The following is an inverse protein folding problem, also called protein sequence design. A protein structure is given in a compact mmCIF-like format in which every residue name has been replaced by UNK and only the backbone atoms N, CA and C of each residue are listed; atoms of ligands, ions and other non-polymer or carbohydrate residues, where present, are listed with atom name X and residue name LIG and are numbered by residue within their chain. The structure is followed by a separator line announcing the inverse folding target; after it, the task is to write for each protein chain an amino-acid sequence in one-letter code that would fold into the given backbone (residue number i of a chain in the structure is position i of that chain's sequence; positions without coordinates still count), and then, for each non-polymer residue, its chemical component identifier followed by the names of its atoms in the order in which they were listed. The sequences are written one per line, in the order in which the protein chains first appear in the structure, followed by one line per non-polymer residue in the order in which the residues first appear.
data_IF_182032094342
#
_entry.id   IF_182032094342
#
_cell.length_a   1.000
_cell.length_b   1.000
_cell.length_c   1.000
_cell.angle_alpha   90.00
_cell.angle_beta   90.00
_cell.angle_gamma   90.00
#
_symmetry.space_group_name_H-M   'P 1'
#
loop_
_entity.id
_entity.type
_entity.pdbx_description
1 polymer ?
#
# COMPACT_ATOMS: atom_id res chain seq x y z
N UNK A 1 -66.72 -9.90 -13.00
CA UNK A 1 -65.74 -8.80 -13.03
C UNK A 1 -64.32 -8.94 -12.17
N UNK A 2 -63.67 -8.77 -13.50
CA UNK A 2 -62.15 -8.94 -13.74
C UNK A 2 -61.59 -7.89 -12.35
N UNK A 3 -60.93 -7.98 -11.67
CA UNK A 3 -59.73 -7.29 -10.97
C UNK A 3 -58.62 -7.56 -11.43
N UNK A 4 -58.39 -6.36 -12.07
CA UNK A 4 -56.98 -6.19 -12.68
C UNK A 4 -55.85 -6.06 -11.60
N UNK A 5 -55.34 -6.98 -11.14
CA UNK A 5 -54.07 -7.14 -10.26
C UNK A 5 -53.23 -6.34 -11.07
N UNK A 6 -52.73 -4.75 -10.59
CA UNK A 6 -51.96 -4.12 -11.49
C UNK A 6 -50.35 -4.83 -10.72
N UNK A 7 -49.82 -5.54 -11.30
CA UNK A 7 -48.29 -5.78 -11.21
C UNK A 7 -47.61 -4.70 -11.43
N UNK A 8 -47.45 -3.98 -10.38
CA UNK A 8 -46.22 -3.35 -10.25
C UNK A 8 -44.88 -3.95 -10.51
N UNK A 9 -44.45 -4.00 -11.46
CA UNK A 9 -43.21 -4.25 -12.22
C UNK A 9 -42.03 -3.23 -10.91
N UNK A 10 -42.08 -3.81 -10.01
CA UNK A 10 -40.94 -3.54 -9.29
C UNK A 10 -39.77 -3.57 -10.66
N UNK A 11 -39.37 -2.32 -10.57
CA UNK A 11 -37.81 -2.21 -11.39
C UNK A 11 -36.79 -3.24 -11.35
N UNK A 12 -36.58 -3.73 -12.27
CA UNK A 12 -35.94 -5.13 -11.79
C UNK A 12 -34.45 -4.16 -11.86
N UNK A 13 -34.20 -3.82 -10.59
CA UNK A 13 -32.76 -3.24 -9.94
C UNK A 13 -32.21 -4.13 -9.99
N UNK A 14 -31.24 -4.42 -11.02
CA UNK A 14 -29.97 -5.00 -10.84
C UNK A 14 -29.00 -4.97 -9.85
N UNK A 15 -29.14 -5.38 -8.62
CA UNK A 15 -27.95 -5.47 -7.75
C UNK A 15 -26.72 -5.34 -7.80
N UNK A 16 -26.27 -5.83 -9.24
CA UNK A 16 -24.65 -5.41 -9.66
C UNK A 16 -25.00 -4.49 -11.00
N UNK A 17 -25.74 -3.71 -10.97
CA UNK A 17 -25.81 -2.78 -12.07
C UNK A 17 -24.55 -1.96 -12.50
N UNK A 18 -23.64 -2.61 -13.90
CA UNK A 18 -22.52 -2.67 -14.17
C UNK A 18 -22.06 -0.77 -14.20
N UNK A 19 -22.49 0.31 -13.71
CA UNK A 19 -22.25 1.97 -14.21
C UNK A 19 -22.63 2.25 -12.59
N UNK A 20 -23.31 1.26 -11.23
CA UNK A 20 -23.27 2.19 -10.07
C UNK A 20 -22.13 1.72 -9.07
N UNK A 21 -21.80 0.47 -9.14
CA UNK A 21 -20.52 -0.06 -8.71
C UNK A 21 -19.33 0.48 -9.05
N UNK A 22 -19.15 1.03 -10.40
CA UNK A 22 -17.98 2.29 -11.14
C UNK A 22 -17.88 3.03 -10.21
N UNK A 23 -19.10 3.81 -10.45
CA UNK A 23 -19.29 4.82 -9.69
C UNK A 23 -18.92 5.13 -8.27
N UNK A 24 -19.60 4.08 -7.46
CA UNK A 24 -19.05 3.77 -6.07
C UNK A 24 -17.37 3.87 -6.37
N UNK A 25 -16.79 2.94 -6.90
CA UNK A 25 -15.27 2.76 -6.40
C UNK A 25 -14.58 4.44 -7.34
N UNK A 26 -15.28 4.93 -7.87
CA UNK A 26 -14.90 6.29 -8.16
C UNK A 26 -14.78 7.42 -7.61
N UNK A 27 -15.99 7.02 -6.40
CA UNK A 27 -16.21 7.55 -5.44
C UNK A 27 -15.62 7.46 -4.43
N UNK A 28 -15.24 5.79 -4.18
CA UNK A 28 -14.77 5.18 -3.07
C UNK A 28 -13.16 6.50 -3.12
N UNK A 29 -12.87 6.36 -1.74
CA UNK A 29 -11.95 7.16 -0.87
C UNK A 29 -10.95 6.67 -1.25
N UNK A 30 -9.51 7.19 -1.84
CA UNK A 30 -8.35 6.25 -2.37
C UNK A 30 -7.47 5.86 -0.71
N UNK A 31 -6.52 4.66 -0.77
CA UNK A 31 -6.58 4.48 -0.02
C UNK A 31 -4.75 6.03 0.81
N UNK A 32 -4.45 6.00 1.94
CA UNK A 32 -3.61 7.23 2.01
C UNK A 32 -2.72 5.82 3.70
N UNK A 33 -1.04 5.99 3.34
CA UNK A 33 -0.43 5.35 3.95
C UNK A 33 0.47 6.36 4.72
N UNK A 34 0.37 6.84 5.92
CA UNK A 34 1.64 7.20 6.97
C UNK A 34 2.49 6.32 7.59
N UNK A 35 3.93 6.76 6.96
CA UNK A 35 5.06 5.91 7.72
C UNK A 35 5.85 6.37 8.83
N UNK A 36 5.81 5.64 9.66
CA UNK A 36 6.63 6.42 10.90
C UNK A 36 7.52 5.73 11.35
N UNK A 37 8.42 6.10 12.04
CA UNK A 37 9.69 5.72 12.62
C UNK A 37 11.09 6.60 13.06
N UNK A 38 11.42 5.97 13.58
CA UNK A 38 12.86 6.43 14.38
C UNK A 38 13.63 6.91 13.11
N UNK A 39 14.18 7.82 12.91
CA UNK A 39 15.47 8.52 11.86
C UNK A 39 16.46 7.32 11.39
N UNK A 40 16.58 7.26 10.07
CA UNK A 40 17.43 6.21 9.50
C UNK A 40 16.99 4.70 9.89
N UNK A 41 15.65 4.22 9.87
CA UNK A 41 14.64 3.11 9.78
C UNK A 41 14.62 2.66 8.70
N UNK A 42 14.53 3.23 7.79
CA UNK A 42 14.63 3.02 5.99
C UNK A 42 12.89 3.13 5.66
N UNK A 43 12.51 4.35 6.39
CA UNK A 43 11.03 4.97 5.77
C UNK A 43 10.95 5.26 4.56
N UNK A 44 11.99 6.03 4.19
CA UNK A 44 12.02 6.74 2.88
C UNK A 44 11.98 5.40 1.83
N UNK A 45 12.52 4.55 2.22
CA UNK A 45 12.80 3.21 0.91
C UNK A 45 11.50 2.65 0.63
N UNK A 46 10.97 2.21 2.02
CA UNK A 46 9.36 1.71 2.05
C UNK A 46 8.68 2.09 1.43
N UNK A 47 8.35 3.66 2.02
CA UNK A 47 7.48 4.48 1.21
C UNK A 47 7.93 4.65 -0.36
N UNK A 48 8.57 4.71 -0.91
CA UNK A 48 8.72 4.59 -2.20
C UNK A 48 8.38 3.67 -2.89
N UNK A 49 8.90 2.58 -2.31
CA UNK A 49 8.68 0.90 -2.58
C UNK A 49 6.74 0.93 -2.63
N UNK A 50 6.38 1.31 -1.37
CA UNK A 50 5.06 1.41 -0.80
C UNK A 50 4.21 2.44 -2.30
N UNK A 51 4.49 3.02 -2.56
CA UNK A 51 4.34 4.41 -3.60
C UNK A 51 3.97 3.53 -4.45
N UNK A 52 5.07 3.08 -5.46
CA UNK A 52 5.15 2.31 -6.61
C UNK A 52 4.18 1.03 -6.44
N UNK A 53 3.89 -0.08 -5.71
CA UNK A 53 3.01 -0.82 -5.46
C UNK A 53 2.10 -0.82 -5.40
N UNK A 54 1.69 0.40 -4.57
CA UNK A 54 0.12 0.62 -4.66
C UNK A 54 -0.53 1.82 -5.83
N UNK A 55 0.50 2.21 -5.96
CA UNK A 55 0.33 3.28 -7.53
C UNK A 55 -0.43 4.53 -6.94
N UNK A 56 0.44 4.86 -5.61
CA UNK A 56 -0.19 6.24 -4.82
C UNK A 56 0.71 7.21 -4.97
N UNK A 57 0.45 8.05 -5.01
CA UNK A 57 1.76 9.80 -5.22
C UNK A 57 2.33 9.39 -3.57
N UNK A 58 3.60 9.46 -3.79
CA UNK A 58 4.73 9.55 -2.71
C UNK A 58 4.96 11.17 -2.27
N UNK A 59 4.78 11.40 -0.73
CA UNK A 59 5.03 12.78 -0.62
C UNK A 59 6.52 12.64 0.74
N UNK A 60 7.12 13.28 0.03
CA UNK A 60 8.25 13.78 1.21
C UNK A 60 8.81 15.07 1.02
N UNK A 61 9.19 15.84 2.05
CA UNK A 61 10.02 16.85 2.17
C UNK A 61 10.33 17.24 0.80
N UNK A 62 11.67 16.74 0.53
CA UNK A 62 12.77 16.91 -0.51
C UNK A 62 11.91 16.42 -1.68
N UNK A 63 11.58 15.65 -2.50
CA UNK A 63 10.67 15.42 -3.27
C UNK A 63 9.31 16.59 -3.89
N UNK A 64 8.69 17.04 -2.65
CA UNK A 64 7.77 17.95 -3.36
C UNK A 64 8.71 19.34 -3.33
N UNK A 65 10.25 19.84 -2.70
CA UNK A 65 10.99 20.90 -3.10
C UNK A 65 11.34 20.74 -4.11
N UNK A 66 11.79 19.74 -4.67
CA UNK A 66 12.49 19.52 -6.16
C UNK A 66 11.27 19.81 -7.20
N UNK A 67 10.12 19.09 -6.86
CA UNK A 67 9.07 19.38 -7.87
C UNK A 67 8.54 20.68 -7.68
N UNK A 68 8.62 20.95 -6.99
CA UNK A 68 8.03 22.60 -7.26
C UNK A 68 9.15 23.51 -7.58
N UNK A 69 10.29 23.30 -7.35
CA UNK A 69 11.28 24.23 -8.54
C UNK A 69 11.93 23.85 -9.78
N UNK A 70 11.40 22.25 -10.21
CA UNK A 70 11.24 21.90 -11.47
C UNK A 70 9.77 22.61 -12.03
N UNK A 71 8.84 22.66 -11.63
CA UNK A 71 7.36 23.22 -12.39
C UNK A 71 8.13 25.00 -12.35
N UNK A 72 8.38 25.69 -11.68
CA UNK A 72 8.73 27.02 -11.07
C UNK A 72 7.40 27.43 -10.88
N UNK A 73 7.27 26.70 -9.76
CA UNK A 73 5.98 27.20 -8.81
C UNK A 73 6.40 28.56 -7.95
N UNK A 74 5.55 29.51 -7.56
CA UNK A 74 5.79 30.08 -6.52
C UNK A 74 6.59 30.00 -5.63
N UNK A 75 6.28 28.68 -4.88
CA UNK A 75 7.08 27.57 -4.07
C UNK A 75 8.48 27.65 -4.50
N UNK A 76 8.37 26.75 -5.41
CA UNK A 76 10.13 26.34 -6.28
C UNK A 76 10.85 27.81 -6.12
N UNK A 77 10.21 29.20 -6.66
CA UNK A 77 10.84 30.03 -7.14
C UNK A 77 11.34 30.58 -5.79
N UNK A 78 10.43 30.88 -4.90
CA UNK A 78 11.03 31.09 -3.18
C UNK A 78 12.20 30.11 -2.77
N UNK A 79 11.93 29.10 -3.04
CA UNK A 79 13.14 28.23 -2.57
C UNK A 79 14.57 28.05 -3.15
N UNK A 80 14.32 28.25 -4.17
CA UNK A 80 15.30 28.35 -5.64
C UNK A 80 16.28 29.67 -4.66
N UNK A 81 15.42 30.79 -4.70
CA UNK A 81 16.05 32.44 -4.31
C UNK A 81 16.72 31.85 -2.51
N UNK A 82 16.07 30.93 -1.69
CA UNK A 82 16.59 31.10 -0.49
C UNK A 82 18.13 30.08 -0.86
N UNK A 83 17.83 29.10 -1.31
CA UNK A 83 19.04 28.11 -1.69
C UNK A 83 20.42 28.82 -2.26
N UNK A 84 19.73 29.78 -3.54
CA UNK A 84 21.23 30.68 -4.13
C UNK A 84 21.44 31.21 -2.95
N UNK A 85 20.75 32.19 -2.11
CA UNK A 85 21.39 32.72 -0.94
C UNK A 85 22.51 31.98 -0.04
N UNK A 86 22.30 30.47 0.07
CA UNK A 86 22.80 29.65 1.10
C UNK A 86 22.16 29.56 1.92
N UNK A 87 20.91 30.11 1.93
CA UNK A 87 19.84 29.83 3.51
C UNK A 87 18.97 28.71 3.09
N UNK A 88 18.46 28.04 4.62
CA UNK A 88 18.04 26.54 4.42
C UNK A 88 16.45 27.42 4.38
N UNK A 89 15.90 26.02 3.57
CA UNK A 89 13.95 26.59 3.31
C UNK A 89 13.23 26.22 5.00
N UNK A 90 12.26 27.49 5.35
CA UNK A 90 12.11 27.39 6.43
C UNK A 90 11.27 26.08 6.59
N UNK A 91 10.98 25.61 7.62
CA UNK A 91 9.88 24.39 7.82
C UNK A 91 8.40 24.81 7.63
N UNK A 92 7.98 26.22 7.75
CA UNK A 92 6.95 26.88 7.23
C UNK A 92 6.81 26.65 5.99
N UNK A 93 7.56 26.64 4.60
CA UNK A 93 6.99 26.76 4.07
C UNK A 93 7.45 24.90 3.52
N UNK A 94 7.81 24.19 3.86
CA UNK A 94 7.69 23.12 3.64
C UNK A 94 6.63 22.45 3.98
N UNK A 95 6.13 22.69 4.92
CA UNK A 95 4.72 22.35 5.65
C UNK A 95 3.71 22.86 4.72
N UNK A 96 3.72 23.90 4.20
CA UNK A 96 2.87 24.20 3.25
C UNK A 96 2.81 23.30 1.80
N UNK A 97 3.66 23.75 1.63
CA UNK A 97 3.84 22.31 0.37
C UNK A 97 3.74 21.26 0.12
N UNK A 98 3.67 20.39 1.35
CA UNK A 98 3.13 19.26 1.88
C UNK A 98 1.58 19.26 1.80
N UNK A 99 0.98 19.83 2.79
CA UNK A 99 -0.31 20.06 3.00
C UNK A 99 -0.99 20.46 1.60
N UNK A 100 -0.61 21.08 0.54
CA UNK A 100 -0.86 21.72 -0.85
C UNK A 100 -1.04 20.58 -1.42
N UNK A 101 0.54 19.83 -1.74
CA UNK A 101 0.59 18.64 -2.73
C UNK A 101 -0.34 17.46 -1.78
N UNK A 102 -0.88 16.86 -0.62
CA UNK A 102 -2.10 15.77 0.04
C UNK A 102 -3.15 17.01 -0.88
N UNK A 103 -3.40 17.97 -0.67
CA UNK A 103 -4.76 18.50 -1.33
C UNK A 103 -4.86 18.57 -3.34
N UNK A 104 -3.59 17.94 -3.54
CA UNK A 104 -4.20 17.98 -5.13
C UNK A 104 -4.68 16.88 -5.74
N UNK A 105 -5.49 17.57 -6.99
CA UNK A 105 -6.13 16.39 -7.73
C UNK A 105 -5.73 14.84 -8.04
N UNK A 106 -4.44 14.64 -7.95
CA UNK A 106 -3.34 13.93 -8.41
C UNK A 106 -4.01 12.67 -7.05
N UNK A 107 -3.15 13.58 -5.67
CA UNK A 107 -3.62 12.91 -4.36
C UNK A 107 -5.67 12.22 -4.46
N UNK A 108 -5.74 13.11 -4.59
CA UNK A 108 -7.54 12.72 -4.19
C UNK A 108 -7.99 11.23 -5.42
N UNK A 109 -6.91 10.97 -6.32
CA UNK A 109 -7.35 9.74 -7.24
C UNK A 109 -6.52 8.82 -6.89
N UNK A 110 -5.47 8.83 -6.48
CA UNK A 110 -4.67 7.96 -6.42
C UNK A 110 -4.53 7.89 -5.18
N UNK A 111 -4.58 8.55 -3.95
CA UNK A 111 -4.28 8.40 -2.94
C UNK A 111 -2.42 8.66 -2.48
N UNK A 112 -1.91 8.41 -1.45
CA UNK A 112 -0.84 9.18 -0.77
C UNK A 112 0.27 8.58 0.30
N UNK A 113 0.99 8.30 0.13
CA UNK A 113 2.14 7.89 0.85
C UNK A 113 2.84 8.59 1.83
N UNK A 114 2.91 9.02 2.69
CA UNK A 114 3.38 10.38 3.56
C UNK A 114 4.42 9.80 4.23
N UNK A 115 5.82 10.05 3.98
CA UNK A 115 6.88 9.66 5.01
C UNK A 115 7.48 11.68 5.48
N UNK A 116 7.99 11.13 6.52
CA UNK A 116 8.44 12.28 6.96
C UNK A 116 7.83 13.42 7.74
N UNK A 117 6.54 13.23 7.69
CA UNK A 117 5.79 14.45 8.24
C UNK A 117 4.93 13.66 9.02
N UNK A 118 4.66 13.83 10.64
CA UNK A 118 4.95 14.91 11.40
C UNK A 118 6.70 14.96 11.35
N UNK A 119 7.30 15.89 10.93
CA UNK A 119 8.83 16.19 11.73
C UNK A 119 9.19 15.69 13.07
N UNK A 120 10.40 15.76 13.51
CA UNK A 120 11.37 15.87 14.64
C UNK A 120 11.08 17.48 14.79
N UNK A 121 11.39 18.58 13.75
CA UNK A 121 11.80 19.52 14.27
C UNK A 121 10.39 20.24 14.93
N UNK A 122 10.70 21.50 16.05
CA UNK A 122 9.41 22.53 16.45
C UNK A 122 10.06 23.92 16.28
N UNK A 123 10.61 23.63 15.07
CA UNK A 123 11.16 25.49 14.93
C UNK A 123 9.47 26.53 14.73
N UNK A 124 8.98 25.73 13.51
CA UNK A 124 7.56 26.29 13.09
C UNK A 124 6.22 25.59 14.08
N UNK A 125 6.17 24.75 14.46
CA UNK A 125 5.28 23.83 14.95
C UNK A 125 4.90 22.86 15.80
N UNK A 126 4.62 22.89 17.02
CA UNK A 126 4.84 21.44 17.71
C UNK A 126 4.67 20.06 17.15
N UNK A 127 4.84 19.02 17.47
CA UNK A 127 4.62 17.78 17.26
C UNK A 127 3.25 17.65 16.87
N UNK A 128 2.67 17.67 18.48
CA UNK A 128 1.35 18.04 18.85
C UNK A 128 0.18 18.22 17.82
N UNK A 129 0.33 19.63 17.18
CA UNK A 129 0.26 20.66 16.29
C UNK A 129 0.33 20.07 14.45
N UNK A 130 1.28 19.43 13.99
CA UNK A 130 1.49 18.55 13.26
C UNK A 130 0.54 17.51 12.91
N UNK A 131 0.36 16.60 14.24
CA UNK A 131 -0.68 15.85 14.11
C UNK A 131 -2.32 16.04 14.06
N UNK A 132 -2.08 17.15 14.51
CA UNK A 132 -3.65 17.62 14.22
C UNK A 132 -3.94 18.03 12.76
N UNK A 133 -3.14 18.70 12.61
CA UNK A 133 -2.91 18.96 11.27
C UNK A 133 -3.24 17.64 10.12
N UNK A 134 -2.59 16.29 10.56
CA UNK A 134 -2.88 15.40 9.89
C UNK A 134 -4.00 14.76 10.55
N UNK A 135 -4.78 14.66 10.94
CA UNK A 135 -5.96 14.29 11.91
C UNK A 135 -7.34 15.07 10.95
N UNK A 136 -7.21 16.48 10.34
CA UNK A 136 -7.86 17.44 10.10
C UNK A 136 -7.74 17.51 8.44
N UNK A 137 -6.94 16.13 7.01
CA UNK A 137 -6.71 16.55 6.28
C UNK A 137 -8.08 16.19 5.78
N UNK A 138 -8.65 16.80 4.58
CA UNK A 138 -9.63 15.85 4.15
C UNK A 138 -9.70 14.41 3.60
N UNK A 139 -8.33 14.57 3.48
CA UNK A 139 -7.90 12.60 3.02
C UNK A 139 -7.21 12.17 4.29
N UNK A 140 -8.05 11.93 5.55
CA UNK A 140 -7.32 10.91 6.27
C UNK A 140 -6.42 10.05 6.27
N UNK A 141 -5.50 10.04 6.72
CA UNK A 141 -4.32 8.54 6.73
C UNK A 141 -5.56 7.02 7.01
N UNK A 142 -5.35 6.24 5.98
CA UNK A 142 -6.28 4.77 6.33
C UNK A 142 -5.45 3.96 6.96
N UNK A 143 -4.07 3.50 6.70
CA UNK A 143 -2.79 3.25 7.30
C UNK A 143 -1.79 3.61 8.28
N UNK A 144 -1.76 2.81 9.24
CA UNK A 144 -0.67 4.05 10.34
C UNK A 144 1.01 2.67 9.99
N UNK A 145 1.62 2.95 9.57
CA UNK A 145 2.88 2.03 9.30
C UNK A 145 4.09 2.01 10.58
N UNK A 146 4.33 1.73 11.53
CA UNK A 146 5.23 1.93 12.59
C UNK A 146 6.36 1.24 12.33
N UNK A 147 7.78 1.76 12.26
CA UNK A 147 9.12 0.96 11.82
C UNK A 147 9.55 1.11 12.89
N UNK A 148 9.71 -0.10 14.05
CA UNK A 148 10.89 -0.57 14.75
C UNK A 148 11.72 -1.36 14.57
N UNK A 149 12.55 -0.25 15.50
CA UNK A 149 13.85 -0.88 15.35
C UNK A 149 14.64 -0.16 16.40
N UNK A 150 15.59 -0.90 16.86
CA UNK A 150 16.84 -1.10 17.91
C UNK A 150 17.50 0.54 18.15
N UNK A 151 17.72 1.28 18.95
CA UNK A 151 18.61 2.35 19.18
C UNK A 151 20.03 2.51 18.46
N UNK A 152 20.76 0.60 18.75
CA UNK A 152 22.31 0.29 18.19
C UNK A 152 21.62 0.20 16.57
N UNK A 153 21.17 -0.48 16.52
CA UNK A 153 21.04 -0.84 15.02
C UNK A 153 21.12 0.04 14.49
N UNK A 154 19.94 1.39 14.42
CA UNK A 154 19.92 2.41 13.58
C UNK A 154 20.90 3.28 14.02
N UNK A 155 22.14 3.54 15.11
CA UNK A 155 22.98 4.35 15.02
C UNK A 155 24.24 3.67 14.39
N UNK A 156 24.18 2.14 14.47
CA UNK A 156 25.14 0.95 13.28
C UNK A 156 24.67 1.50 11.74
N UNK A 157 23.45 1.57 11.69
CA UNK A 157 23.14 1.94 10.05
C UNK A 157 23.14 3.00 9.61
N UNK A 158 22.84 4.34 10.46
CA UNK A 158 23.27 5.95 10.01
C UNK A 158 24.43 5.99 9.76
N UNK A 159 25.40 5.67 10.77
CA UNK A 159 27.00 5.53 10.50
C UNK A 159 27.43 4.93 9.55
N UNK A 160 27.03 3.50 8.70
CA UNK A 160 27.48 2.98 8.19
C UNK A 160 27.17 3.51 6.72
N UNK A 161 26.50 4.63 6.54
CA UNK A 161 26.13 5.35 5.53
C UNK A 161 27.18 6.12 4.67
N UNK A 162 27.11 6.29 3.24
CA UNK A 162 27.64 7.04 2.75
C UNK A 162 27.23 7.93 1.46
N UNK A 163 27.24 8.87 1.30
CA UNK A 163 26.51 9.99 0.16
C UNK A 163 27.58 10.07 -0.73
N UNK A 164 26.75 9.92 -2.24
CA UNK A 164 27.59 10.44 -3.27
C UNK A 164 27.26 11.96 -3.37
N UNK A 165 28.59 13.08 -3.24
CA UNK A 165 28.67 14.07 -3.49
C UNK A 165 27.61 14.86 -4.37
N UNK A 166 27.67 14.49 -5.92
CA UNK A 166 26.90 15.32 -6.64
C UNK A 166 25.54 14.67 -6.75
N UNK A 167 24.85 13.20 -7.31
CA UNK A 167 23.83 12.49 -7.44
C UNK A 167 23.07 12.69 -5.70
N UNK A 168 23.80 12.68 -4.29
CA UNK A 168 22.92 13.22 -3.21
C UNK A 168 22.57 11.50 -2.95
N UNK A 169 23.05 10.12 -3.72
CA UNK A 169 22.66 8.98 -3.40
C UNK A 169 23.30 8.82 -2.14
N UNK A 170 22.60 7.74 -1.27
CA UNK A 170 23.20 7.37 0.02
C UNK A 170 23.13 5.80 -0.58
N UNK A 171 24.38 5.09 0.16
CA UNK A 171 24.79 4.06 0.29
C UNK A 171 24.96 3.42 1.68
N UNK A 172 24.57 2.40 1.78
CA UNK A 172 24.55 1.60 2.87
C UNK A 172 26.58 0.40 3.23
N UNK A 173 26.73 0.73 4.31
CA UNK A 173 28.35 -0.24 4.46
C UNK A 173 28.23 -1.50 3.68
N UNK A 174 27.32 -2.21 3.54
CA UNK A 174 27.10 -3.47 2.87
C UNK A 174 27.54 -3.32 1.22
N UNK A 175 27.15 -2.18 0.68
CA UNK A 175 27.05 -1.54 -0.70
C UNK A 175 28.50 -0.75 -1.36
N UNK A 176 29.44 -0.51 -0.10
CA UNK A 176 30.46 0.40 -0.02
C UNK A 176 31.82 0.02 0.69
N UNK A 177 31.94 -1.07 1.51
CA UNK A 177 32.77 -1.46 2.47
C UNK A 177 33.64 -2.61 1.90
N UNK A 178 34.68 -2.42 1.28
CA UNK A 178 35.77 -3.97 0.58
C UNK A 178 35.35 -4.80 1.63
N UNK A 179 35.77 -4.58 2.81
CA UNK A 179 35.86 -5.74 3.51
C UNK A 179 34.24 -6.48 3.96
N UNK A 180 33.26 -6.16 3.87
CA UNK A 180 32.02 -6.59 3.73
C UNK A 180 31.65 -6.99 2.67
N UNK A 181 31.77 -6.30 1.41
CA UNK A 181 31.39 -7.29 -0.02
C UNK A 181 32.68 -8.36 0.09
N UNK A 182 33.91 -8.17 0.29
CA UNK A 182 34.63 -9.48 0.16
C UNK A 182 34.22 -10.60 0.56
N UNK A 183 33.82 -10.19 2.06
CA UNK A 183 32.49 -11.03 2.89
C UNK A 183 31.96 -11.74 2.42
N UNK A 184 30.97 -10.78 1.87
CA UNK A 184 29.44 -11.32 1.50
C UNK A 184 29.72 -11.82 -0.26
N UNK A 185 31.02 -11.80 -0.71
CA UNK A 185 31.58 -13.07 -1.76
C UNK A 185 31.51 -14.21 -1.27
N UNK A 186 32.89 -13.95 -0.33
CA UNK A 186 32.71 -15.54 -0.01
C UNK A 186 31.98 -16.68 1.00
N UNK A 187 30.83 -16.11 1.39
CA UNK A 187 29.44 -16.46 1.96
C UNK A 187 28.92 -16.73 0.68
N UNK A 188 28.83 -16.06 -0.35
CA UNK A 188 27.85 -17.01 -2.00
C UNK A 188 28.70 -17.78 -2.54
N UNK A 189 30.41 -17.80 -2.73
CA UNK A 189 31.20 -18.79 -3.03
C UNK A 189 30.99 -19.84 -2.10
N UNK A 190 30.87 -20.08 -0.96
CA UNK A 190 30.40 -21.06 -0.19
C UNK A 190 28.77 -21.78 -0.43
N UNK A 191 28.10 -21.22 -0.46
CA UNK A 191 26.84 -21.59 -0.75
C UNK A 191 26.30 -21.88 -2.40
N UNK A 192 27.38 -21.03 -3.71
CA UNK A 192 26.83 -21.66 -4.51
C UNK A 192 28.09 -23.02 -5.41
N UNK A 193 28.23 -23.76 -4.65
CA UNK A 193 28.61 -25.32 -5.01
C UNK A 193 27.66 -25.77 -5.33
N UNK A 194 25.80 -25.93 -5.19
CA UNK A 194 24.82 -26.32 -5.54
C UNK A 194 24.13 -25.09 -6.48
N UNK A 195 23.99 -24.43 -7.56
CA UNK A 195 23.76 -24.42 -8.57
C UNK A 195 23.65 -23.32 -9.75
N UNK A 196 23.58 -23.30 -10.70
CA UNK A 196 24.05 -22.71 -11.93
C UNK A 196 24.69 -21.65 -12.23
N UNK A 197 26.03 -20.86 -12.73
CA UNK A 197 26.49 -19.57 -13.43
C UNK A 197 25.60 -18.51 -13.89
N UNK A 198 24.55 -17.56 -13.15
CA UNK A 198 24.48 -16.48 -13.29
C UNK A 198 25.22 -15.63 -13.73
N UNK A 199 25.46 -14.84 -15.07
CA UNK A 199 26.32 -13.97 -16.13
C UNK A 199 26.14 -12.85 -14.93
N UNK A 200 27.60 -12.47 -14.02
CA UNK A 200 27.77 -11.25 -13.59
C UNK A 200 28.37 -10.39 -14.55
N UNK A 201 27.52 -9.16 -14.71
CA UNK A 201 27.85 -8.09 -15.33
C UNK A 201 29.45 -7.85 -14.84
N UNK A 202 30.70 -7.90 -15.10
CA UNK A 202 31.73 -7.04 -14.74
C UNK A 202 32.32 -6.29 -14.75
N UNK A 203 31.48 -5.14 -13.99
CA UNK A 203 32.00 -3.79 -13.65
C UNK A 203 33.37 -3.94 -13.20
N UNK A 204 34.03 -2.91 -14.56
CA UNK A 204 35.75 -2.61 -13.96
C UNK A 204 36.22 -2.31 -13.27
N UNK A 205 37.30 -3.28 -12.31
CA UNK A 205 37.29 -2.96 -11.18
C UNK A 205 37.87 -1.27 -10.71
N UNK A 206 38.33 -0.60 -11.42
CA UNK A 206 39.32 0.58 -11.73
C UNK A 206 37.50 1.72 -11.70
N UNK A 207 37.17 1.46 -11.90
CA UNK A 207 35.62 2.49 -11.97
C UNK A 207 34.86 2.78 -10.39
N UNK A 208 34.93 1.07 -10.39
CA UNK A 208 34.48 0.89 -8.76
C UNK A 208 35.25 1.59 -7.57
N UNK A 209 36.64 1.38 -8.06
CA UNK A 209 37.59 2.05 -6.88
C UNK A 209 37.53 3.65 -6.77
N UNK A 210 37.34 4.36 -8.18
CA UNK A 210 37.09 5.57 -8.27
C UNK A 210 35.99 6.07 -7.27
N UNK A 211 34.72 5.97 -8.26
CA UNK A 211 33.53 5.47 -7.17
C UNK A 211 33.46 5.80 -5.72
N UNK A 212 34.13 4.66 -4.85
CA UNK A 212 33.71 4.17 -3.59
C UNK A 212 35.01 5.39 -2.96
N UNK A 213 35.90 6.59 -3.78
CA UNK A 213 36.84 7.02 -3.27
C UNK A 213 35.90 9.04 -2.35
N UNK A 214 34.93 9.01 -4.02
CA UNK A 214 34.21 10.13 -4.07
C UNK A 214 33.33 10.05 -2.93
N UNK A 215 32.60 8.72 -2.27
CA UNK A 215 31.60 8.65 -0.87
C UNK A 215 32.25 9.56 0.22
N UNK A 216 31.20 10.43 0.43
CA UNK A 216 31.26 11.20 1.74
C UNK A 216 30.62 10.95 2.69
N UNK A 217 31.30 10.72 4.12
CA UNK A 217 30.10 11.17 5.56
C UNK A 217 29.71 12.00 5.53
N UNK A 218 28.49 12.26 5.91
CA UNK A 218 27.58 13.46 6.37
C UNK A 218 28.11 13.88 7.84
N UNK A 219 28.08 15.07 8.75
CA UNK A 219 27.79 15.32 9.62
C UNK A 219 26.82 14.65 10.76
N UNK A 220 25.59 14.77 10.08
CA UNK A 220 24.38 13.73 10.87
C UNK A 220 24.91 12.48 11.00
N UNK A 221 25.62 11.78 10.02
CA UNK A 221 25.99 10.17 9.78
C UNK A 221 26.74 10.05 10.41
N UNK A 222 27.47 11.06 11.58
CA UNK A 222 28.12 10.92 12.69
C UNK A 222 27.37 10.27 13.89
N UNK A 223 28.51 9.11 14.75
CA UNK A 223 27.86 8.73 15.76
C UNK A 223 26.71 9.05 16.37
N UNK A 224 27.62 9.95 17.12
CA UNK A 224 27.46 10.81 18.14
C UNK A 224 26.03 11.81 17.86
N UNK A 225 25.98 12.18 16.91
CA UNK A 225 25.21 12.89 15.95
C UNK A 225 23.63 11.88 15.77
N UNK A 226 23.50 10.81 15.42
CA UNK A 226 23.16 9.89 14.73
C UNK A 226 21.91 9.39 16.43
N UNK A 227 23.12 9.67 17.29
CA UNK A 227 22.45 9.28 18.60
C UNK A 227 21.50 10.36 19.32
N UNK A 228 22.14 11.59 19.01
CA UNK A 228 21.61 12.95 19.41
C UNK A 228 19.88 13.11 19.05
N UNK A 229 20.20 12.50 17.47
CA UNK A 229 18.47 12.55 16.65
C UNK A 229 17.50 11.74 16.67
N UNK A 230 18.35 10.37 17.56
CA UNK A 230 17.46 9.36 17.46
C UNK A 230 17.14 9.55 19.46
N UNK A 231 17.84 10.44 19.91
CA UNK A 231 17.18 10.86 21.46
C UNK A 231 16.09 12.00 21.24
N UNK A 232 16.34 12.52 20.72
CA UNK A 232 15.37 14.02 20.70
C UNK A 232 14.17 13.38 19.83
N UNK A 233 14.41 12.40 18.73
CA UNK A 233 12.89 11.89 18.56
C UNK A 233 12.08 11.05 19.50
N UNK A 234 12.72 10.50 20.63
CA UNK A 234 12.17 9.43 21.63
C UNK A 234 12.08 10.53 22.37
N UNK A 235 12.41 11.86 22.62
CA UNK A 235 11.74 13.06 24.16
C UNK A 235 10.68 13.78 23.64
N UNK A 236 10.80 13.81 22.09
CA UNK A 236 9.52 15.29 21.64
C UNK A 236 8.58 13.79 20.81
N UNK A 237 9.40 13.14 19.94
CA UNK A 237 8.29 12.74 18.97
C UNK A 237 7.67 11.20 19.52
N UNK A 238 8.03 10.70 20.31
CA UNK A 238 7.78 9.16 20.49
C UNK A 238 6.13 9.07 21.65
N UNK A 239 6.09 9.97 22.02
CA UNK A 239 4.95 10.04 23.15
C UNK A 239 3.40 10.95 22.53
N UNK A 240 3.44 11.87 21.56
CA UNK A 240 2.29 12.10 20.61
C UNK A 240 2.14 10.92 19.33
N UNK A 241 3.28 10.25 19.24
CA UNK A 241 2.56 9.12 17.94
C UNK A 241 2.20 7.99 18.36
N UNK A 242 2.80 7.56 19.96
CA UNK A 242 1.80 6.31 20.95
C UNK A 242 0.46 7.31 21.12
N UNK A 243 0.27 8.13 21.19
CA UNK A 243 -1.55 9.05 21.86
C UNK A 243 -1.93 8.34 20.74
N UNK A 244 -0.95 8.83 19.44
CA UNK A 244 -1.91 8.42 17.90
C UNK A 244 -1.98 7.24 17.40
N UNK A 245 -1.33 6.40 17.73
CA UNK A 245 -1.60 4.69 17.50
C UNK A 245 -2.58 4.10 17.98
N UNK A 246 -2.77 4.46 19.85
CA UNK A 246 -4.02 4.27 20.79
C UNK A 246 -5.02 4.93 19.69
N UNK A 247 -4.64 6.13 19.95
CA UNK A 247 -6.44 6.29 18.88
C UNK A 247 -7.10 5.73 18.19
N UNK A 248 -6.08 5.08 17.32
CA UNK A 248 -6.05 4.56 15.60
C UNK A 248 -7.17 3.28 15.75
N UNK A 249 -7.24 2.61 15.15
CA UNK A 249 -8.06 1.65 15.11
C UNK A 249 -6.81 0.37 14.30
N UNK A 250 -6.59 -1.20 15.22
CA UNK A 250 -5.65 -1.72 15.41
C UNK A 250 -5.87 -2.10 13.91
N UNK A 251 -7.12 -2.56 13.20
CA UNK A 251 -7.04 -2.77 11.68
C UNK A 251 -6.01 -2.42 10.63
N UNK A 252 -5.97 -1.20 11.07
CA UNK A 252 -4.93 0.09 10.05
C UNK A 252 -3.51 0.16 10.59
N UNK A 253 -3.40 -0.66 12.02
CA UNK A 253 -2.14 -0.13 12.58
C UNK A 253 -1.03 -1.48 12.17
N UNK A 254 0.19 -0.85 11.96
CA UNK A 254 1.01 -2.07 11.40
C UNK A 254 2.72 -1.45 11.78
N UNK A 255 2.78 -2.92 12.27
CA UNK A 255 3.69 -2.65 13.06
C UNK A 255 5.08 -3.21 12.18
N UNK A 256 6.23 -3.09 11.90
CA UNK A 256 7.38 -3.42 11.14
C UNK A 256 8.61 -3.81 11.30
N UNK A 257 9.20 -4.79 11.74
CA UNK A 257 10.80 -5.21 12.35
C UNK A 257 11.56 -4.09 11.05
N UNK A 258 11.92 -2.96 11.55
CA UNK A 258 13.34 -2.28 10.56
C UNK A 258 14.48 -2.99 10.75
N UNK A 259 14.62 -4.09 11.03
CA UNK A 259 16.37 -5.27 11.09
C UNK A 259 15.25 -5.76 9.98
N UNK A 260 14.39 -6.51 9.47
CA UNK A 260 14.16 -7.38 8.19
C UNK A 260 15.08 -6.11 6.84
N UNK A 261 15.22 -7.01 5.72
CA UNK A 261 15.58 -6.73 4.64
C UNK A 261 13.70 -5.62 4.04
N UNK A 262 14.10 -5.00 3.24
CA UNK A 262 13.02 -4.12 2.55
C UNK A 262 12.12 -5.08 1.81
N UNK A 263 13.06 -6.18 1.25
CA UNK A 263 11.49 -6.98 0.13
C UNK A 263 11.24 -8.23 1.12
N UNK A 264 12.15 -8.35 2.65
CA UNK A 264 10.90 -9.49 3.32
C UNK A 264 10.17 -8.81 4.04
N UNK A 265 10.05 -7.40 4.33
CA UNK A 265 9.18 -6.22 4.80
C UNK A 265 7.80 -6.21 3.80
N UNK A 266 8.20 -6.55 2.33
CA UNK A 266 7.66 -6.38 1.29
C UNK A 266 6.64 -7.63 1.51
N UNK A 267 6.32 -8.64 2.35
CA UNK A 267 5.58 -9.32 2.91
C UNK A 267 3.98 -8.52 3.34
N UNK A 268 3.58 -7.86 2.30
CA UNK A 268 2.56 -7.25 2.40
C UNK A 268 1.25 -8.09 1.89
N UNK A 269 2.10 -8.93 0.98
CA UNK A 269 0.79 -10.29 0.92
C UNK A 269 0.41 -11.21 2.17
N UNK A 270 0.84 -10.74 3.71
CA UNK A 270 0.11 -11.31 4.81
C UNK A 270 -0.32 -10.02 5.64
N UNK A 271 -0.22 -9.11 5.00
CA UNK A 271 -0.79 -7.85 6.12
C UNK A 271 -2.31 -7.34 5.05
N UNK A 272 -3.03 -8.35 4.41
CA UNK A 272 -4.25 -7.64 4.12
C UNK A 272 -4.99 -8.99 4.51
N UNK A 273 -5.50 -8.48 6.13
CA UNK A 273 -6.69 -8.89 6.34
C UNK A 273 -7.91 -8.32 5.62
N UNK A 274 -7.74 -7.58 5.44
CA UNK A 274 -9.18 -7.08 4.74
C UNK A 274 -9.09 -7.32 3.10
N UNK A 275 -10.24 -7.44 2.52
CA UNK A 275 -10.39 -8.06 1.01
C UNK A 275 -10.30 -6.90 -0.19
N UNK A 276 -10.72 -5.22 0.63
CA UNK A 276 -10.40 -4.28 -0.28
C UNK A 276 -9.20 -3.91 -1.18
N UNK A 277 -8.28 -4.27 0.23
CA UNK A 277 -7.06 -3.63 0.48
C UNK A 277 -5.76 -4.80 -0.83
N UNK A 278 -6.13 -6.25 -0.46
CA UNK A 278 -5.70 -7.24 -1.48
C UNK A 278 -5.78 -6.70 -2.78
N UNK A 279 -7.59 -6.46 -2.87
CA UNK A 279 -7.82 -5.91 -4.36
C UNK A 279 -6.84 -5.01 -5.08
N UNK A 280 -6.49 -4.04 -4.39
CA UNK A 280 -6.09 -2.59 -4.95
C UNK A 280 -4.34 -3.18 -4.40
N UNK A 281 -3.74 -3.98 -4.29
CA UNK A 281 -2.28 -4.50 -4.26
C UNK A 281 -2.34 -5.10 -5.57
N UNK A 282 -3.34 -6.32 -5.94
CA UNK A 282 -3.44 -7.05 -7.39
C UNK A 282 -3.58 -6.33 -8.70
N UNK A 283 -4.20 -5.27 -8.42
CA UNK A 283 -4.50 -4.27 -9.40
C UNK A 283 -3.66 -3.60 -10.13
N UNK A 284 -2.61 -3.46 -8.68
CA UNK A 284 -1.40 -2.93 -9.31
C UNK A 284 0.03 -3.32 -9.65
N UNK A 285 0.09 -4.68 -8.94
CA UNK A 285 1.36 -5.37 -8.89
C UNK A 285 1.00 -6.07 -10.87
N UNK A 286 -0.23 -6.22 -11.78
CA UNK A 286 0.05 -6.63 -13.23
C UNK A 286 -0.82 -5.37 -13.65
N UNK A 287 -0.25 -4.20 -14.48
CA UNK A 287 -0.46 -3.39 -15.58
C UNK A 287 -0.78 -4.31 -16.84
N UNK A 288 -2.35 -3.92 -17.53
CA UNK A 288 -2.46 -4.74 -18.55
C UNK A 288 -1.82 -3.41 -19.56
N UNK A 289 -1.55 -2.84 -19.34
CA UNK A 289 -1.09 -1.44 -20.12
C UNK A 289 -1.13 -0.19 -19.38
N UNK A 290 -0.15 0.56 -19.62
CA UNK A 290 0.16 1.87 -18.78
C UNK A 290 -0.85 2.44 -18.18
N UNK A 291 -2.17 2.59 -18.68
CA UNK A 291 -3.00 3.16 -17.88
C UNK A 291 -4.54 2.49 -18.15
N UNK A 292 -4.32 0.95 -17.75
CA UNK A 292 -5.08 -0.05 -17.69
C UNK A 292 -4.97 -0.85 -16.29
N UNK A 293 -5.42 -0.35 -14.80
CA UNK A 293 -5.49 -0.67 -14.00
C UNK A 293 -6.42 -2.31 -14.02
N UNK A 294 -6.36 -2.98 -13.06
CA UNK A 294 -7.35 -4.35 -12.62
C UNK A 294 -8.50 -3.50 -11.90
N UNK A 295 -9.52 -3.77 -12.17
CA UNK A 295 -10.69 -3.58 -11.50
C UNK A 295 -11.55 -4.51 -10.78
N UNK A 296 -11.82 -4.65 -9.61
CA UNK A 296 -12.70 -5.26 -8.55
C UNK A 296 -13.78 -5.68 -10.01
N UNK A 297 -14.15 -6.51 -10.00
CA UNK A 297 -15.16 -7.42 -10.39
C UNK A 297 -16.22 -7.34 -9.37
N UNK A 298 -17.47 -7.26 -10.10
CA UNK A 298 -18.79 -7.27 -8.99
C UNK A 298 -19.23 -8.32 -8.33
N UNK A 299 -18.83 -9.20 -8.46
CA UNK A 299 -18.40 -10.77 -8.17
C UNK A 299 -17.42 -11.10 -6.83
N UNK A 300 -16.54 -9.84 -6.30
CA UNK A 300 -16.20 -9.69 -5.32
C UNK A 300 -15.06 -11.40 -4.63
N UNK A 301 -15.10 -11.11 -3.59
CA UNK A 301 -14.42 -13.06 -3.54
C UNK A 301 -15.45 -14.26 -4.36
N UNK A 302 -16.65 -14.08 -4.73
CA UNK A 302 -17.47 -14.81 -4.95
C UNK A 302 -17.23 -15.62 -6.58
N UNK A 303 -16.80 -17.14 -6.31
CA UNK A 303 -16.71 -17.55 -7.30
C UNK A 303 -17.81 -17.54 -8.56
N UNK A 304 -17.44 -16.79 -9.60
CA UNK A 304 -18.63 -16.60 -10.87
C UNK A 304 -18.79 -17.75 -11.37
N UNK A 305 -18.13 -19.01 -11.60
CA UNK A 305 -18.47 -20.38 -11.67
C UNK A 305 -19.22 -21.09 -11.01
N UNK A 306 -18.73 -21.04 -9.73
CA UNK A 306 -19.92 -21.39 -8.90
C UNK A 306 -21.43 -20.94 -8.48
N UNK A 307 -21.06 -19.86 -8.65
CA UNK A 307 -22.84 -19.08 -8.57
C UNK A 307 -23.45 -19.60 -9.87
N UNK A 308 -22.79 -19.67 -11.17
CA UNK A 308 -23.78 -20.13 -11.86
C UNK A 308 -23.83 -21.34 -11.82
N UNK A 309 -23.74 -22.51 -10.73
CA UNK A 309 -24.27 -23.48 -10.26
C UNK A 309 -24.59 -23.01 -9.40
N UNK A 310 -25.29 -22.21 -9.12
CA UNK A 310 -26.49 -21.73 -7.63
C UNK A 310 -25.54 -22.16 -6.23
N UNK A 311 -24.24 -22.17 -5.93
CA UNK A 311 -23.61 -22.19 -4.95
C UNK A 311 -22.14 -20.73 -4.70
N UNK A 312 -22.42 -20.34 -3.51
CA UNK A 312 -21.45 -18.73 -2.88
C UNK A 312 -20.62 -19.53 -2.27
N UNK A 313 -19.20 -19.62 -3.12
CA UNK A 313 -18.31 -20.19 -2.96
C UNK A 313 -17.09 -18.87 -2.88
N UNK A 314 -16.49 -18.92 -1.93
CA UNK A 314 -15.35 -17.40 -2.02
C UNK A 314 -14.06 -18.48 -2.55
N UNK A 315 -13.23 -17.47 -3.57
CA UNK A 315 -12.74 -17.90 -4.33
C UNK A 315 -11.31 -17.47 -3.87
N UNK A 316 -10.45 -18.44 -3.99
CA UNK A 316 -8.98 -18.02 -3.75
C UNK A 316 -8.39 -16.88 -4.19
N UNK A 317 -7.72 -15.73 -3.51
CA UNK A 317 -6.64 -14.78 -3.93
C UNK A 317 -5.55 -15.74 -5.21
N UNK A 318 -5.09 -16.69 -5.01
CA UNK A 318 -3.57 -17.41 -5.89
C UNK A 318 -4.52 -17.88 -7.20
N UNK A 319 -5.43 -17.86 -6.89
CA UNK A 319 -6.74 -18.39 -8.36
C UNK A 319 -7.41 -17.52 -9.49
N UNK A 320 -6.82 -16.01 -9.07
CA UNK A 320 -7.12 -15.13 -9.96
C UNK A 320 -7.10 -14.49 -11.55
N UNK A 321 -8.31 -14.31 -12.09
CA UNK A 321 -8.00 -14.22 -13.33
C UNK A 321 -8.62 -12.85 -13.94
N UNK A 322 -7.96 -12.05 -14.77
CA UNK A 322 -8.57 -10.78 -15.41
C UNK A 322 -9.35 -10.75 -17.16
N UNK A 323 -10.81 -10.24 -16.55
CA UNK A 323 -11.36 -10.53 -17.95
C UNK A 323 -11.64 -8.89 -18.65
N UNK A 324 -11.64 -8.62 -19.50
CA UNK A 324 -12.17 -7.19 -19.80
C UNK A 324 -11.91 -5.82 -18.62
N UNK A 325 -10.49 -6.34 -18.37
CA UNK A 325 -10.02 -4.71 -17.28
C UNK A 325 -10.73 -5.33 -15.94
N UNK A 326 -11.34 -6.67 -15.56
CA UNK A 326 -11.78 -7.02 -14.44
C UNK A 326 -11.33 -8.10 -13.74
N UNK A 327 -11.22 -8.20 -12.40
CA UNK A 327 -10.20 -9.44 -11.48
C UNK A 327 -11.41 -10.48 -11.51
N UNK A 328 -11.34 -11.56 -11.15
CA UNK A 328 -12.19 -12.51 -11.09
C UNK A 328 -11.41 -13.88 -10.18
N UNK A 329 -12.53 -13.59 -8.68
CA UNK A 329 -11.05 -14.68 -7.99
C UNK A 329 -12.05 -16.10 -8.10
N UNK A 330 -11.48 -17.30 -8.34
CA UNK A 330 -11.99 -18.73 -8.48
C UNK A 330 -11.73 -19.46 -7.63
N UNK A 331 -13.02 -20.58 -6.76
CA UNK A 331 -12.80 -21.70 -5.97
C UNK A 331 -11.95 -22.59 -6.02
N UNK A 332 -11.42 -22.96 -7.62
CA UNK A 332 -10.88 -24.08 -7.19
C UNK A 332 -10.06 -23.92 -8.98
N UNK A 333 -8.87 -24.61 -9.27
CA UNK A 333 -8.35 -24.93 -9.98
C UNK A 333 -9.14 -25.13 -11.93
N UNK A 334 -10.10 -26.06 -11.44
CA UNK A 334 -11.13 -26.67 -12.19
C UNK A 334 -11.84 -25.30 -12.70
N UNK A 335 -12.27 -24.81 -12.04
CA UNK A 335 -13.21 -23.44 -12.08
C UNK A 335 -12.20 -22.26 -12.97
N UNK A 336 -11.33 -22.33 -12.65
CA UNK A 336 -10.15 -21.52 -13.05
C UNK A 336 -10.25 -21.99 -14.86
N UNK A 337 -9.97 -22.83 -15.10
CA UNK A 337 -9.53 -23.56 -16.36
C UNK A 337 -11.54 -23.22 -17.31
N UNK A 338 -11.89 -23.17 -16.49
CA UNK A 338 -13.57 -23.54 -17.42
C UNK A 338 -13.88 -22.07 -17.67
N UNK A 339 -13.71 -21.08 -16.46
CA UNK A 339 -13.64 -19.63 -16.61
C UNK A 339 -12.45 -19.06 -17.55
N UNK A 340 -11.97 -19.29 -18.00
CA UNK A 340 -10.57 -19.19 -18.94
C UNK A 340 -10.64 -19.39 -20.36
N UNK A 341 -11.32 -20.74 -20.48
CA UNK A 341 -11.90 -21.18 -21.88
C UNK A 341 -13.43 -20.57 -22.60
N UNK A 342 -14.02 -19.69 -21.71
CA UNK A 342 -15.37 -19.50 -21.71
C UNK A 342 -15.54 -18.53 -20.70
N UNK A 343 -15.20 -16.67 -20.32
CA UNK A 343 -15.72 -16.47 -19.56
C UNK A 343 -17.29 -16.20 -19.70
N UNK A 344 -17.25 -15.76 -20.97
CA UNK A 344 -19.18 -14.96 -21.12
C UNK A 344 -19.99 -15.34 -20.61
N UNK A 345 -20.12 -16.90 -20.46
CA UNK A 345 -21.30 -17.36 -20.12
C UNK A 345 -21.89 -17.40 -18.17
N UNK A 346 -20.49 -17.08 -17.52
CA UNK A 346 -20.99 -16.73 -16.39
C UNK A 346 -20.68 -15.28 -16.06
N UNK A 347 -20.55 -14.54 -17.16
CA UNK A 347 -21.15 -12.45 -16.82
C UNK A 347 -21.74 -12.51 -17.23
N UNK A 348 -23.08 -13.06 -18.34
CA UNK A 348 -23.81 -11.92 -19.29
C UNK A 348 -25.45 -12.56 -18.24
N UNK A 349 -26.34 -11.49 -18.25
CA UNK A 349 -27.54 -11.71 -17.86
C UNK A 349 -28.30 -13.21 -18.73
N UNK A 350 -29.54 -13.38 -17.60
CA UNK A 350 -29.89 -13.43 -16.19
C UNK A 350 -28.98 -13.92 -15.69
N UNK A 351 -28.36 -12.72 -14.54
CA UNK A 351 -27.31 -13.01 -13.53
C UNK A 351 -27.66 -14.04 -12.65
N UNK A 352 -27.01 -15.12 -12.36
CA UNK A 352 -27.35 -15.78 -10.99
C UNK A 352 -27.55 -15.39 -10.41
N UNK A 353 -29.00 -15.63 -9.41
CA UNK A 353 -29.34 -14.58 -8.13
C UNK A 353 -28.63 -15.55 -6.91
N UNK A 354 -27.91 -14.42 -6.23
CA UNK A 354 -27.45 -15.09 -4.60
C UNK A 354 -28.53 -16.00 -4.23
N UNK A 355 -28.55 -17.37 -3.87
CA UNK A 355 -29.50 -18.20 -3.21
C UNK A 355 -29.64 -17.64 -1.80
N UNK A 356 -31.41 -17.68 -1.69
CA UNK A 356 -31.77 -17.08 -0.80
C UNK A 356 -31.37 -18.34 0.55
N UNK A 357 -31.09 -18.19 1.06
CA UNK A 357 -30.80 -18.63 2.58
C UNK A 357 -31.94 -18.43 3.67
N UNK A 358 -32.46 -20.05 3.77
CA UNK A 358 -33.86 -19.06 4.59
C UNK A 358 -33.62 -20.76 5.90
N UNK A 359 -33.72 -19.99 7.26
CA UNK A 359 -33.48 -20.84 8.04
C UNK A 359 -35.01 -20.62 8.71
N UNK A 360 -35.66 -21.77 9.11
CA UNK A 360 -36.56 -22.15 10.00
C UNK A 360 -36.57 -22.65 11.48
N UNK A 361 -37.23 -21.78 12.14
CA UNK A 361 -36.78 -21.85 13.56
C UNK A 361 -38.52 -22.04 14.32
N UNK A 362 -37.75 -23.08 15.79
CA UNK A 362 -39.49 -23.47 16.96
C UNK A 362 -38.77 -23.84 17.24
N UNK A 363 -39.81 -24.62 17.81
CA UNK A 363 -39.74 -26.02 19.56
C UNK A 363 -40.43 -27.44 18.49
N UNK A 364 -39.24 -28.35 19.13
CA UNK A 364 -39.38 -29.50 18.59
C UNK A 364 -40.66 -30.53 18.53
N UNK A 365 -41.00 -30.71 17.40
CA UNK A 365 -42.05 -31.27 17.18
C UNK A 365 -43.17 -30.29 16.18
N UNK A 366 -42.73 -29.10 15.93
CA UNK A 366 -43.10 -27.96 15.39
C UNK A 366 -43.57 -27.78 14.21
N UNK A 367 -43.32 -29.23 13.26
CA UNK A 367 -43.11 -29.25 11.95
C UNK A 367 -42.37 -28.34 10.93
N UNK A 368 -41.06 -27.71 11.29
CA UNK A 368 -40.01 -27.60 11.02
C UNK A 368 -39.67 -27.77 9.39
N UNK A 369 -39.18 -29.24 9.83
CA UNK A 369 -38.63 -30.07 8.53
C UNK A 369 -39.83 -30.53 7.44
N UNK A 370 -40.89 -30.26 7.85
CA UNK A 370 -42.22 -30.19 6.59
C UNK A 370 -42.27 -28.71 6.09
N UNK A 371 -42.19 -27.49 6.90
CA UNK A 371 -42.15 -26.10 6.21
C UNK A 371 -40.56 -26.24 5.42
N UNK A 372 -39.55 -26.25 6.15
CA UNK A 372 -38.28 -26.45 5.33
C UNK A 372 -38.16 -27.33 3.88
N UNK A 373 -39.09 -28.29 3.94
CA UNK A 373 -39.40 -29.45 2.81
C UNK A 373 -40.25 -28.42 1.56
N UNK A 374 -41.51 -27.99 2.00
CA UNK A 374 -42.51 -27.23 1.39
C UNK A 374 -41.82 -26.49 0.62
N UNK A 375 -40.88 -25.15 1.28
CA UNK A 375 -40.31 -24.18 0.99
C UNK A 375 -38.92 -24.43 0.06
N UNK A 376 -38.15 -25.26 -0.36
CA UNK A 376 -37.50 -26.03 -0.57
C UNK A 376 -38.14 -26.30 -1.99
N UNK A 377 -39.24 -27.80 -1.81
CA UNK A 377 -40.28 -27.83 -3.05
C UNK A 377 -40.93 -26.87 -3.77
N UNK A 378 -41.29 -25.66 -3.32
CA UNK A 378 -42.24 -24.53 -4.03
C UNK A 378 -40.62 -23.53 -4.61
N UNK A 379 -39.80 -23.33 -4.20
CA UNK A 379 -38.85 -21.96 -5.15
C UNK A 379 -37.40 -23.17 -5.44
N UNK A 380 -37.43 -24.68 -5.62
CA UNK A 380 -36.43 -25.41 -6.31
C UNK A 380 -34.80 -25.58 -5.70
N UNK A 381 -34.99 -25.15 -4.01
CA UNK A 381 -34.06 -24.95 -3.26
C UNK A 381 -33.22 -26.27 -2.90
N UNK A 382 -32.26 -26.31 -2.18
CA UNK A 382 -31.75 -27.67 -1.59
C UNK A 382 -31.78 -27.74 -0.32
N UNK A 383 -32.83 -28.35 0.98
CA UNK A 383 -32.66 -28.68 1.98
C UNK A 383 -31.67 -29.02 2.58
#
# INVERSE_FOLDING_TARGET
MASQEEKQAQPFTDIFDEDEAEESFLLSKPTCFIILGKPGSGKKTLARKLAQVWNCIFIEALEVIQMNIHEETEYGIKCQELLFKGQSISEELVTEMILKKIESPEVFHLGYVLSGFPSVSEEYMTVSQQIEKIKNLKLKPDFLINIKCSDYDLCQRISGQRQHPDSGQVYQRNQWDPNVIEKHKKEKDQHEEEEQEEEETEEDPLMVSEFLCQLVQRPEDIIENAEKRVGTYKDIMLHPLEDLMAEQDCQYLIELDGNQQPDDLFVVSKLCTNLDELFRVLSSYKLIAHRYRWHRSRWGRACPVALKEGDIIMGNPDLAVSFLGKMYILSSPEALKTFMLNPRPYLLPPMPLPPCKVLVFGPPFSGRTTICNLIAHKYKGKV
#
